data_IF_616120181181
#
_entry.id   IF_616120181181
#
_cell.length_a   1.000
_cell.length_b   1.000
_cell.length_c   1.000
_cell.angle_alpha   90.00
_cell.angle_beta   90.00
_cell.angle_gamma   90.00
#
_symmetry.space_group_name_H-M   'P 1'
#
loop_
_entity.id
_entity.type
_entity.pdbx_description
1 polymer ?
#
# COMPACT_ATOMS: atom_id res chain seq x y z
N UNK A 1 -19.94 33.02 31.95
CA UNK A 1 -20.49 31.94 31.49
C UNK A 1 -20.12 31.49 30.12
N UNK A 2 -20.33 32.59 29.04
CA UNK A 2 -19.81 32.23 27.61
C UNK A 2 -17.97 31.70 27.10
N UNK A 3 -17.36 32.38 28.19
CA UNK A 3 -16.01 32.48 28.57
C UNK A 3 -15.83 30.93 28.53
N UNK A 4 -16.33 30.05 29.21
CA UNK A 4 -16.14 28.43 29.74
C UNK A 4 -16.18 27.78 28.54
N UNK A 5 -17.03 28.47 27.53
CA UNK A 5 -17.92 27.41 26.36
C UNK A 5 -16.61 27.50 25.37
N UNK A 6 -15.99 28.47 25.42
CA UNK A 6 -14.93 28.32 24.31
C UNK A 6 -13.53 28.06 24.00
N UNK A 7 -12.85 27.99 25.66
CA UNK A 7 -12.02 27.14 25.99
C UNK A 7 -11.92 25.27 25.80
N UNK A 8 -13.52 25.03 26.32
CA UNK A 8 -14.20 23.86 25.73
C UNK A 8 -13.53 23.34 24.36
N UNK A 9 -13.91 24.22 23.73
CA UNK A 9 -14.37 23.72 22.20
C UNK A 9 -12.70 23.84 21.59
N UNK A 10 -11.82 24.46 22.22
CA UNK A 10 -10.41 23.85 21.79
C UNK A 10 -9.76 23.36 22.39
N UNK A 11 -9.79 22.84 23.37
CA UNK A 11 -9.35 21.39 23.67
C UNK A 11 -9.93 19.99 23.13
N UNK A 12 -11.16 20.47 22.28
CA UNK A 12 -12.17 19.17 21.87
C UNK A 12 -11.26 19.14 20.35
N UNK A 13 -10.89 20.61 19.79
CA UNK A 13 -10.19 20.10 18.31
C UNK A 13 -8.65 19.88 18.18
N UNK A 14 -7.88 19.83 19.67
CA UNK A 14 -6.57 19.36 19.17
C UNK A 14 -6.40 17.54 18.76
N UNK A 15 -7.87 16.87 19.30
CA UNK A 15 -7.43 15.61 19.10
C UNK A 15 -8.23 15.31 17.04
N UNK A 16 -8.50 16.40 16.45
CA UNK A 16 -8.68 16.24 15.07
C UNK A 16 -7.19 15.91 14.80
N UNK A 17 -5.97 16.23 14.72
CA UNK A 17 -4.98 15.47 14.02
C UNK A 17 -5.29 14.41 13.16
N UNK A 18 -5.60 14.57 12.52
CA UNK A 18 -6.31 13.58 10.85
C UNK A 18 -4.36 13.18 10.59
N UNK A 19 -4.75 11.82 11.49
CA UNK A 19 -2.92 11.08 11.14
C UNK A 19 -3.56 10.80 9.17
N UNK A 20 -3.80 11.57 8.46
CA UNK A 20 -3.61 11.43 6.78
C UNK A 20 -2.17 11.47 6.39
N UNK A 21 -1.15 11.56 7.42
CA UNK A 21 0.56 11.37 6.90
C UNK A 21 0.37 9.98 6.30
N UNK A 22 -0.34 9.69 5.18
CA UNK A 22 -0.09 8.70 4.49
C UNK A 22 1.27 8.06 4.03
N UNK A 23 1.59 7.29 4.78
CA UNK A 23 2.84 7.29 4.73
C UNK A 23 3.31 6.81 3.54
N UNK A 24 4.92 7.99 3.32
CA UNK A 24 5.35 7.79 2.08
C UNK A 24 6.09 6.31 1.60
N UNK A 25 5.78 6.19 0.21
CA UNK A 25 6.44 4.59 -0.50
C UNK A 25 7.31 4.33 -0.38
N UNK A 26 7.99 3.47 -0.24
CA UNK A 26 9.41 3.24 -0.40
C UNK A 26 9.72 3.53 -2.01
N UNK A 27 11.35 4.13 -1.86
CA UNK A 27 11.59 4.46 -3.40
C UNK A 27 13.41 3.36 -3.24
N UNK A 28 13.27 2.75 -4.44
CA UNK A 28 13.47 1.08 -4.92
C UNK A 28 14.26 1.43 -5.51
N UNK A 29 15.57 0.29 -5.89
CA UNK A 29 16.67 -0.01 -6.79
C UNK A 29 15.57 -0.61 -8.16
N UNK A 30 16.34 -0.68 -9.39
CA UNK A 30 15.85 -1.37 -10.12
C UNK A 30 16.82 -2.76 -10.54
N UNK A 31 16.89 -3.00 -9.20
CA UNK A 31 17.72 -4.50 -9.81
C UNK A 31 16.74 -5.58 -9.71
N UNK A 32 17.35 -6.87 -10.35
CA UNK A 32 16.26 -7.77 -10.94
C UNK A 32 16.17 -8.95 -9.61
N UNK A 33 15.68 -9.20 -8.88
CA UNK A 33 15.24 -10.49 -7.90
C UNK A 33 13.53 -10.03 -8.05
N UNK A 34 12.70 -11.23 -8.99
CA UNK A 34 11.98 -10.51 -9.42
C UNK A 34 10.89 -11.42 -7.82
N UNK A 35 9.40 -10.67 -7.71
CA UNK A 35 8.77 -11.35 -7.14
C UNK A 35 6.93 -11.51 -7.50
N UNK A 36 6.58 -12.83 -7.44
CA UNK A 36 5.22 -12.90 -7.74
C UNK A 36 4.04 -12.46 -6.98
N UNK A 37 3.31 -11.98 -7.44
CA UNK A 37 2.21 -11.29 -6.76
C UNK A 37 1.14 -11.74 -7.15
N UNK A 38 -0.26 -11.65 -6.27
CA UNK A 38 -1.29 -11.86 -7.52
C UNK A 38 -2.36 -10.73 -6.56
N UNK A 39 -3.02 -10.26 -7.50
CA UNK A 39 -3.93 -9.43 -7.64
C UNK A 39 -5.72 -9.98 -6.44
N UNK A 40 -5.60 -9.21 -5.44
CA UNK A 40 -6.28 -9.74 -4.58
C UNK A 40 -7.82 -9.62 -5.42
N UNK A 41 -8.26 -8.78 -6.16
CA UNK A 41 -9.47 -8.45 -6.92
C UNK A 41 -9.88 -9.26 -8.01
N UNK A 42 -8.78 -8.85 -9.22
CA UNK A 42 -9.12 -9.90 -10.24
C UNK A 42 -8.63 -11.33 -10.25
N UNK A 43 -7.52 -11.56 -8.74
CA UNK A 43 -6.65 -12.99 -9.22
C UNK A 43 -5.97 -13.02 -10.28
N UNK A 44 -5.36 -11.63 -10.90
CA UNK A 44 -4.25 -12.24 -11.68
C UNK A 44 -3.00 -12.08 -11.30
N UNK A 45 -2.42 -12.92 -12.16
CA UNK A 45 -0.52 -12.80 -11.46
C UNK A 45 0.00 -11.76 -11.93
N UNK A 46 1.16 -11.01 -11.43
CA UNK A 46 1.86 -10.12 -11.60
C UNK A 46 3.37 -10.45 -11.39
N UNK A 47 4.40 -10.26 -12.49
CA UNK A 47 5.82 -10.18 -11.69
C UNK A 47 6.01 -8.95 -11.43
N UNK A 48 6.84 -8.79 -10.41
CA UNK A 48 7.12 -7.55 -10.07
C UNK A 48 9.08 -8.20 -10.03
N UNK A 49 9.94 -6.64 -10.22
CA UNK A 49 11.46 -6.67 -10.27
C UNK A 49 12.09 -6.81 -9.00
N UNK A 50 11.14 -6.55 -7.92
CA UNK A 50 11.89 -6.65 -6.80
C UNK A 50 10.98 -6.68 -5.76
N UNK A 51 11.40 -6.82 -4.44
CA UNK A 51 10.60 -6.78 -3.37
C UNK A 51 9.97 -5.56 -2.96
N UNK A 52 10.88 -4.64 -3.58
CA UNK A 52 10.71 -3.30 -3.04
C UNK A 52 9.48 -2.19 -3.82
N UNK A 53 9.39 -2.82 -5.69
CA UNK A 53 9.15 -2.21 -6.37
C UNK A 53 7.45 -3.00 -5.88
N UNK A 54 7.69 -4.32 -5.87
CA UNK A 54 6.42 -4.91 -5.10
C UNK A 54 5.13 -4.16 -3.66
N UNK A 55 6.34 -3.80 -3.02
CA UNK A 55 5.74 -3.09 -1.74
C UNK A 55 5.27 -1.52 -2.25
N UNK A 56 6.36 -0.92 -2.89
CA UNK A 56 5.66 0.44 -4.09
C UNK A 56 4.44 0.70 -4.72
N UNK A 57 4.88 -0.90 -5.43
CA UNK A 57 2.87 -0.60 -6.02
C UNK A 57 2.21 -1.03 -4.91
N UNK A 58 2.12 -1.58 -4.14
CA UNK A 58 0.52 -1.82 -2.83
C UNK A 58 0.77 -0.58 -2.27
N UNK A 59 1.39 0.46 -1.94
CA UNK A 59 1.44 1.65 -1.67
C UNK A 59 0.78 2.58 -2.31
N UNK A 60 1.44 2.38 -3.53
CA UNK A 60 0.70 3.55 -4.28
C UNK A 60 -0.84 3.46 -5.24
N UNK A 61 -1.10 1.79 -4.87
CA UNK A 61 -2.04 1.54 -5.89
C UNK A 61 -3.15 0.74 -4.41
N UNK A 62 -3.54 1.17 -3.23
CA UNK A 62 -4.46 0.95 -2.49
C UNK A 62 -5.65 -0.14 -2.67
N UNK A 63 -6.20 0.69 -3.95
CA UNK A 63 -7.52 -0.28 -4.65
C UNK A 63 -7.34 -1.37 -5.30
N UNK A 64 -5.61 -1.62 -5.57
CA UNK A 64 -4.94 -2.74 -6.23
C UNK A 64 -3.92 -3.81 -6.03
N UNK A 65 -4.26 -4.18 -4.41
CA UNK A 65 -3.55 -4.50 -3.40
C UNK A 65 -2.90 -6.07 -4.04
N UNK A 66 -1.77 -6.20 -4.29
CA UNK A 66 -1.27 -7.97 -4.85
C UNK A 66 -0.97 -8.46 -3.52
N UNK A 67 -0.98 -9.57 -3.18
CA UNK A 67 -0.47 -10.49 -2.11
C UNK A 67 0.86 -11.28 -2.86
N UNK A 68 1.85 -11.19 -2.40
CA UNK A 68 3.34 -12.24 -2.51
C UNK A 68 2.94 -13.39 -2.47
N UNK A 69 3.29 -14.42 -3.70
CA UNK A 69 2.61 -15.88 -3.76
C UNK A 69 3.85 -16.28 -3.72
N UNK A 70 5.42 -16.11 -4.25
CA UNK A 70 7.05 -16.86 -3.81
C UNK A 70 7.67 -15.58 -4.48
N UNK A 71 8.79 -16.13 -4.34
CA UNK A 71 10.09 -15.01 -4.92
C UNK A 71 10.08 -15.99 -6.11
N UNK A 72 11.12 -15.06 -7.07
CA UNK A 72 11.12 -15.44 -8.56
C UNK A 72 9.72 -14.63 -9.27
N UNK A 73 10.07 -14.78 -10.58
CA UNK A 73 9.32 -14.61 -11.60
C UNK A 73 7.70 -15.08 -11.44
N UNK A 74 6.54 -14.95 -11.81
CA UNK A 74 5.18 -15.38 -12.19
C UNK A 74 5.44 -16.33 -13.42
N UNK A 75 5.26 -17.68 -13.12
CA UNK A 75 5.02 -18.73 -14.44
C UNK A 75 4.10 -18.05 -15.32
N UNK A 76 4.33 -17.73 -16.52
CA UNK A 76 3.77 -18.15 -17.15
C UNK A 76 3.25 -19.52 -18.23
N UNK A 77 2.31 -19.77 -17.25
CA UNK A 77 1.71 -20.77 -17.08
C UNK A 77 0.38 -21.59 -16.22
N UNK A 78 -0.18 -20.80 -15.81
CA UNK A 78 -0.91 -20.97 -14.74
C UNK A 78 -2.23 -20.31 -15.27
N UNK A 79 -2.95 -20.42 -16.06
CA UNK A 79 -3.51 -21.46 -16.90
C UNK A 79 -3.88 -21.31 -18.51
N UNK A 80 -3.93 -21.73 -19.49
CA UNK A 80 -3.78 -23.49 -19.55
C UNK A 80 -5.50 -23.65 -18.69
N UNK A 81 -6.27 -23.91 -19.60
CA UNK A 81 -7.71 -24.61 -19.39
C UNK A 81 -8.91 -23.79 -18.83
#
# INVERSE_FOLDING_TARGET
>A
MKFLIISVIALICISFTDSNQGRPCPSCSNDWTPVCGICNTTKRYKTFQNQCLFRAYNCHNPHDVHTKVHDGECEEGIKKG
#
